data_IF_757220882993
#
_entry.id   IF_757220882993
#
_cell.length_a   1.000
_cell.length_b   1.000
_cell.length_c   1.000
_cell.angle_alpha   90.00
_cell.angle_beta   90.00
_cell.angle_gamma   90.00
#
_symmetry.space_group_name_H-M   'P 1'
#
loop_
_entity.id
_entity.type
_entity.pdbx_description
1 polymer ?
#
# COMPACT_ATOMS: atom_id res chain seq x y z
N UNK A 1 27.45 -11.18 -19.94
CA UNK A 1 26.31 -11.95 -20.29
C UNK A 1 24.71 -11.94 -20.03
N UNK A 2 24.85 -11.96 -18.33
CA UNK A 2 23.05 -12.12 -17.61
C UNK A 2 22.73 -10.90 -17.69
N UNK A 3 23.68 -8.98 -17.85
CA UNK A 3 22.69 -8.34 -17.60
C UNK A 3 21.94 -7.57 -18.58
N UNK A 4 21.59 -8.32 -20.01
CA UNK A 4 20.79 -7.83 -21.05
C UNK A 4 19.47 -8.15 -21.05
N UNK A 5 19.37 -9.57 -20.26
CA UNK A 5 17.64 -10.18 -20.20
C UNK A 5 17.12 -9.23 -19.06
N UNK A 6 17.11 -8.59 -18.29
CA UNK A 6 16.56 -8.22 -17.59
C UNK A 6 15.99 -6.71 -17.61
N UNK A 7 16.63 -5.87 -18.81
CA UNK A 7 16.69 -4.74 -19.00
C UNK A 7 15.66 -4.51 -20.27
N UNK A 8 15.22 -6.41 -21.26
CA UNK A 8 14.26 -6.59 -22.10
C UNK A 8 12.76 -6.66 -21.09
N UNK A 9 13.00 -7.48 -19.87
CA UNK A 9 11.44 -7.54 -19.75
C UNK A 9 10.81 -6.33 -18.72
N UNK A 10 11.89 -5.54 -18.25
CA UNK A 10 11.19 -4.42 -17.05
C UNK A 10 10.19 -3.40 -18.41
N UNK A 11 11.01 -3.50 -19.94
CA UNK A 11 10.19 -2.76 -20.72
C UNK A 11 9.24 -2.94 -21.42
N UNK A 12 8.99 -4.20 -21.17
CA UNK A 12 7.82 -5.26 -21.87
C UNK A 12 6.86 -5.11 -21.17
N UNK A 13 7.39 -4.77 -19.84
CA UNK A 13 6.04 -4.29 -18.68
C UNK A 13 5.33 -3.40 -18.42
N UNK A 14 6.31 -2.07 -18.71
CA UNK A 14 5.43 -0.75 -18.98
C UNK A 14 4.89 -0.67 -20.06
N UNK A 15 4.97 -1.36 -21.22
CA UNK A 15 4.00 -1.20 -22.31
C UNK A 15 3.29 -2.04 -22.39
N UNK A 16 2.82 -3.29 -21.93
CA UNK A 16 2.12 -4.02 -21.63
C UNK A 16 0.52 -3.41 -20.91
N UNK A 17 0.69 -2.77 -20.18
CA UNK A 17 -0.71 -2.22 -19.59
C UNK A 17 -0.92 -1.18 -19.94
N UNK A 18 -2.25 -0.72 -19.46
CA UNK A 18 -2.63 0.76 -19.98
C UNK A 18 -3.06 1.41 -18.20
N UNK A 19 -3.89 0.18 -17.47
CA UNK A 19 -4.00 1.00 -16.38
C UNK A 19 -2.82 0.13 -15.41
N UNK A 20 -2.76 0.87 -14.17
CA UNK A 20 -1.78 0.39 -12.94
C UNK A 20 -2.40 0.99 -12.00
N UNK A 21 -2.49 -0.03 -10.78
CA UNK A 21 -3.62 0.01 -9.72
C UNK A 21 -2.36 -0.50 -8.66
N UNK A 22 -1.96 0.56 -7.31
CA UNK A 22 -1.00 0.73 -6.72
C UNK A 22 -1.94 0.25 -5.17
N UNK A 23 -0.77 -0.38 -4.43
CA UNK A 23 -1.30 -0.06 -2.73
C UNK A 23 -0.25 1.15 -3.00
N UNK A 24 -0.52 1.52 -1.44
CA UNK A 24 0.04 2.92 -1.01
C UNK A 24 1.08 2.49 0.10
N UNK A 25 0.94 1.63 1.32
CA UNK A 25 1.54 1.57 2.16
C UNK A 25 3.13 0.71 2.21
N UNK A 26 4.29 0.66 1.67
CA UNK A 26 4.91 -0.03 1.47
C UNK A 26 5.35 -0.13 0.20
N UNK A 27 4.26 0.13 -0.83
CA UNK A 27 4.40 -0.06 -2.02
C UNK A 27 4.90 1.29 -2.84
N UNK A 28 4.00 2.60 -2.98
CA UNK A 28 4.46 3.98 -2.98
C UNK A 28 5.20 5.07 -2.00
N UNK A 29 4.58 4.50 -0.95
CA UNK A 29 5.31 5.06 0.32
C UNK A 29 5.96 4.20 1.56
N UNK A 30 6.60 4.51 1.81
CA UNK A 30 7.70 4.24 3.04
C UNK A 30 6.93 5.11 4.17
N UNK A 31 5.77 4.32 4.50
CA UNK A 31 5.59 4.78 6.31
C UNK A 31 5.43 4.28 7.25
N UNK A 32 6.26 2.91 7.55
CA UNK A 32 6.42 2.24 8.55
C UNK A 32 6.87 3.15 9.56
N UNK A 33 7.86 3.90 9.67
CA UNK A 33 8.33 4.61 10.54
C UNK A 33 7.21 5.64 11.42
N UNK A 34 6.40 6.20 10.79
CA UNK A 34 5.57 7.25 11.37
C UNK A 34 3.90 6.09 11.70
N UNK A 35 3.59 4.97 11.29
CA UNK A 35 2.99 4.05 11.95
C UNK A 35 3.50 3.52 13.09
N UNK A 36 5.14 2.81 13.23
CA UNK A 36 5.20 2.22 14.42
C UNK A 36 5.10 3.58 15.73
N UNK A 37 5.73 4.80 15.16
CA UNK A 37 5.54 5.43 16.10
C UNK A 37 4.54 6.67 16.49
N UNK A 38 3.28 6.30 15.81
CA UNK A 38 1.84 6.20 16.25
C UNK A 38 1.18 5.77 16.91
N UNK A 39 1.78 4.11 16.92
CA UNK A 39 1.38 3.12 17.47
C UNK A 39 2.03 2.63 19.08
N UNK A 40 2.70 3.12 19.04
CA UNK A 40 3.81 3.25 20.64
C UNK A 40 3.68 4.43 21.20
N UNK A 41 3.39 5.45 20.85
CA UNK A 41 2.55 6.43 21.60
C UNK A 41 1.05 6.32 22.33
N UNK A 42 0.84 5.68 20.93
CA UNK A 42 -0.86 4.87 21.58
C UNK A 42 -0.87 3.66 23.02
N UNK A 43 -0.17 3.25 22.39
CA UNK A 43 0.37 1.93 23.40
C UNK A 43 0.64 2.63 25.14
N UNK A 44 1.76 3.53 24.65
CA UNK A 44 2.38 3.92 26.41
C UNK A 44 1.59 5.02 26.78
N UNK A 45 0.79 5.73 26.03
CA UNK A 45 -0.03 6.72 26.55
C UNK A 45 -1.66 6.13 27.11
N UNK A 46 -1.64 4.80 27.34
CA UNK A 46 -2.61 4.04 27.77
C UNK A 46 -1.64 2.99 28.66
N UNK A 47 -0.53 2.86 29.02
CA UNK A 47 0.23 1.89 29.80
C UNK A 47 0.46 0.83 29.21
N UNK A 48 0.93 0.26 28.19
CA UNK A 48 1.22 -0.77 27.70
C UNK A 48 2.83 -0.35 27.17
N UNK A 49 3.10 -1.89 27.03
CA UNK A 49 4.29 -1.88 26.49
C UNK A 49 4.27 -1.73 24.69
N UNK A 50 5.59 -0.62 24.59
CA UNK A 50 5.92 -0.58 22.77
C UNK A 50 6.43 -1.70 22.72
N UNK A 51 6.24 -1.42 21.22
CA UNK A 51 6.72 -2.22 19.79
C UNK A 51 7.40 -2.19 19.41
N UNK A 52 8.41 -2.68 19.05
CA UNK A 52 9.45 -3.02 17.73
C UNK A 52 8.69 -2.45 16.67
N UNK A 53 9.65 -1.85 15.45
CA UNK A 53 9.55 -1.20 14.23
C UNK A 53 9.39 -2.85 13.32
N UNK A 54 9.71 -3.56 13.56
CA UNK A 54 9.65 -5.43 13.27
C UNK A 54 8.45 -5.88 13.65
N UNK A 55 7.95 -5.87 15.15
CA UNK A 55 6.55 -6.17 15.16
C UNK A 55 5.40 -5.47 14.90
N UNK A 56 5.81 -4.16 14.41
CA UNK A 56 5.01 -3.25 13.31
C UNK A 56 4.67 -3.62 12.24
N UNK A 57 6.19 -3.38 11.68
CA UNK A 57 6.40 -4.08 9.93
C UNK A 57 5.13 -5.85 9.42
N UNK A 58 5.19 -6.61 10.59
CA UNK A 58 4.33 -7.89 10.45
C UNK A 58 2.91 -7.66 10.67
N UNK A 59 2.57 -6.69 11.78
CA UNK A 59 0.88 -6.07 11.99
C UNK A 59 0.48 -5.33 10.55
N UNK A 60 1.44 -4.66 9.85
CA UNK A 60 0.52 -4.00 9.14
C UNK A 60 0.12 -4.90 7.71
N UNK A 61 -0.98 -4.11 6.52
CA UNK A 61 -1.41 -5.14 5.66
C UNK A 61 -3.09 -4.91 5.45
N UNK A 62 -3.69 -5.57 6.63
CA UNK A 62 -4.92 -5.79 6.97
C UNK A 62 -5.60 -4.38 7.64
N UNK A 63 -5.26 -3.02 7.26
CA UNK A 63 -5.85 -1.77 8.15
C UNK A 63 -5.31 -1.62 9.40
N UNK A 64 -5.58 -0.46 9.94
CA UNK A 64 -4.98 -0.32 11.12
C UNK A 64 -5.91 -0.73 12.07
N UNK A 65 -7.13 -0.82 12.28
CA UNK A 65 -7.61 -1.51 13.32
C UNK A 65 -6.79 -3.03 13.61
N UNK A 66 -6.95 -3.65 12.80
CA UNK A 66 -6.00 -5.40 12.77
C UNK A 66 -4.36 -4.77 13.09
N UNK A 67 -4.09 -3.67 13.19
CA UNK A 67 -2.60 -3.12 13.72
C UNK A 67 -2.50 -3.22 14.68
N UNK A 68 -3.41 -2.50 15.37
CA UNK A 68 -3.78 -2.34 16.63
C UNK A 68 -4.34 -3.33 17.46
N UNK A 69 -4.95 -4.46 16.57
CA UNK A 69 -6.09 -5.54 17.40
C UNK A 69 -4.02 -6.49 17.89
N UNK A 70 -3.35 -6.57 16.73
CA UNK A 70 -2.29 -7.55 16.91
C UNK A 70 -0.95 -6.40 18.24
N UNK A 71 -0.94 -5.11 18.09
CA UNK A 71 -0.05 -4.63 18.57
C UNK A 71 -0.61 -4.39 20.14
N UNK A 72 -2.11 -4.26 20.58
CA UNK A 72 -2.43 -4.02 21.93
C UNK A 72 -2.49 -5.68 22.93
N UNK A 73 -1.80 -5.71 23.95
CA UNK A 73 -1.21 -6.69 24.47
C UNK A 73 -2.65 -6.77 24.61
N UNK A 74 -3.25 -8.34 24.87
CA UNK A 74 -5.09 -9.25 24.64
C UNK A 74 -5.81 -9.01 23.22
N UNK A 75 -5.37 -8.00 22.94
CA UNK A 75 -6.23 -7.63 21.42
C UNK A 75 -7.67 -6.89 21.85
N UNK A 76 -8.04 -7.56 20.78
CA UNK A 76 -9.90 -6.60 21.21
C UNK A 76 -10.41 -7.13 22.65
N UNK A 77 -10.03 -8.17 23.32
CA UNK A 77 -10.71 -8.30 24.84
C UNK A 77 -10.11 -7.49 25.71
N UNK A 78 -8.96 -6.66 25.19
CA UNK A 78 -8.30 -5.30 26.52
C UNK A 78 -9.57 -4.37 26.43
N UNK A 79 -9.91 -3.89 27.74
CA UNK A 79 -10.79 -3.20 27.79
C UNK A 79 -10.31 -1.48 27.59
N UNK A 80 -8.71 -1.41 27.21
CA UNK A 80 -8.46 0.22 26.86
C UNK A 80 -8.41 0.14 25.31
N UNK A 81 -8.84 -1.45 24.71
CA UNK A 81 -8.72 -0.89 23.29
C UNK A 81 -9.16 -0.14 22.34
N UNK A 82 -10.18 0.24 22.62
CA UNK A 82 -11.08 1.22 22.06
C UNK A 82 -10.27 2.52 22.01
N UNK A 83 -10.28 3.25 23.39
CA UNK A 83 -9.49 3.98 23.43
C UNK A 83 -8.14 4.10 23.07
N UNK A 84 -7.05 3.12 22.93
CA UNK A 84 -5.50 3.18 22.43
C UNK A 84 -5.91 3.23 21.31
N UNK A 85 -6.80 2.29 20.20
CA UNK A 85 -7.30 2.67 18.92
C UNK A 85 -7.38 4.04 18.65
N UNK A 86 -8.32 4.94 18.91
CA UNK A 86 -8.93 6.11 18.90
C UNK A 86 -7.92 7.05 19.08
N UNK A 87 -7.11 6.78 20.34
CA UNK A 87 -5.95 7.80 20.32
C UNK A 87 -4.26 7.35 18.90
N UNK A 88 -4.30 6.55 18.59
CA UNK A 88 -3.37 6.11 17.40
C UNK A 88 -4.01 6.67 16.07
N UNK A 89 -5.70 6.64 15.84
CA UNK A 89 -6.02 7.34 14.64
C UNK A 89 -5.60 8.94 14.50
N UNK A 90 -5.95 9.75 16.26
CA UNK A 90 -5.84 10.98 16.37
C UNK A 90 -3.95 11.48 15.81
N UNK A 91 -3.17 10.42 16.61
CA UNK A 91 -1.58 11.12 16.88
C UNK A 91 -1.60 10.94 15.10
N UNK A 92 -2.26 9.39 14.56
CA UNK A 92 -1.40 9.31 13.27
C UNK A 92 -2.08 10.26 11.69
N UNK A 93 -3.31 11.01 12.23
CA UNK A 93 -3.90 11.95 11.61
C UNK A 93 -2.92 13.30 11.60
N UNK A 94 -1.98 13.60 12.73
CA UNK A 94 -1.64 14.47 12.92
C UNK A 94 0.36 14.64 12.47
N UNK A 95 0.44 12.94 12.83
CA UNK A 95 1.67 12.93 12.39
C UNK A 95 2.47 11.89 11.32
N UNK A 96 1.29 11.48 10.07
CA UNK A 96 1.58 10.45 9.34
C UNK A 96 2.49 10.78 7.91
N UNK A 97 3.01 12.27 8.04
CA UNK A 97 4.00 13.10 7.55
C UNK A 97 5.12 13.41 8.03
N UNK A 98 5.48 13.00 8.92
CA UNK A 98 6.71 13.45 10.00
C UNK A 98 8.11 13.09 9.15
N UNK A 99 8.12 11.56 8.78
CA UNK A 99 8.89 10.67 7.94
C UNK A 99 8.84 9.79 6.52
N UNK A 100 7.18 10.12 6.45
CA UNK A 100 6.82 9.24 5.38
C UNK A 100 7.25 10.13 4.18
N UNK A 101 7.53 9.17 3.32
CA UNK A 101 8.16 9.59 1.91
C UNK A 101 7.98 8.75 0.76
N UNK A 102 7.60 9.05 -0.72
CA UNK A 102 8.00 8.32 -1.37
C UNK A 102 9.09 6.95 -1.97
N UNK A 103 9.06 6.06 -1.87
CA UNK A 103 10.32 5.41 -2.79
C UNK A 103 11.29 5.49 -3.88
N UNK A 104 12.53 5.48 -3.54
CA UNK A 104 13.19 5.40 -4.35
C UNK A 104 12.18 4.97 -5.98
N UNK A 105 12.84 5.95 -7.00
CA UNK A 105 12.09 6.39 -8.67
C UNK A 105 10.92 6.31 -8.65
N UNK A 106 9.85 5.94 -7.67
CA UNK A 106 8.22 6.34 -7.66
C UNK A 106 8.19 7.62 -7.79
N UNK A 107 8.79 8.56 -8.24
CA UNK A 107 7.74 9.85 -8.70
C UNK A 107 8.13 9.53 -9.89
N UNK A 108 9.53 9.33 -10.42
CA UNK A 108 9.89 9.31 -11.98
C UNK A 108 8.99 8.19 -12.68
N UNK A 109 8.34 7.12 -11.76
CA UNK A 109 7.49 6.19 -12.52
C UNK A 109 6.47 6.67 -12.96
N UNK A 110 5.86 7.21 -11.60
CA UNK A 110 3.80 7.96 -11.71
C UNK A 110 4.54 9.07 -13.13
N UNK A 111 5.59 10.20 -12.85
CA UNK A 111 5.54 10.73 -14.13
C UNK A 111 5.78 10.64 -15.47
N UNK A 112 6.46 8.96 -15.37
CA UNK A 112 6.44 8.41 -16.72
C UNK A 112 5.01 7.85 -17.32
N UNK A 113 4.30 7.15 -16.25
CA UNK A 113 3.13 6.47 -16.60
C UNK A 113 2.52 7.73 -17.21
N UNK A 114 2.27 8.76 -16.40
CA UNK A 114 1.71 10.01 -17.27
C UNK A 114 1.91 10.78 -18.17
N UNK A 115 3.36 10.96 -18.91
CA UNK A 115 3.27 11.36 -20.26
C UNK A 115 3.03 10.28 -21.09
N UNK A 116 3.03 8.55 -21.13
CA UNK A 116 2.44 8.05 -21.84
C UNK A 116 1.04 7.51 -21.77
N UNK A 117 0.23 8.52 -20.79
CA UNK A 117 -0.98 8.72 -21.27
C UNK A 117 -1.71 7.46 -20.50
N UNK A 118 -0.79 6.73 -19.43
CA UNK A 118 -1.56 5.33 -18.59
C UNK A 118 -2.42 6.06 -17.52
N UNK A 119 -3.17 4.75 -17.51
CA UNK A 119 -4.23 5.36 -16.00
C UNK A 119 -3.97 4.92 -14.30
N UNK A 120 -4.16 5.94 -13.86
CA UNK A 120 -3.27 5.38 -12.32
C UNK A 120 -4.16 5.39 -11.42
N UNK A 121 -4.22 4.43 -10.60
CA UNK A 121 -5.17 4.26 -9.16
C UNK A 121 -4.32 3.60 -8.09
N UNK A 122 -4.52 4.69 -6.54
CA UNK A 122 -4.29 4.21 -5.99
C UNK A 122 -5.60 3.28 -4.68
N UNK A 123 -4.89 2.25 -4.12
CA UNK A 123 -5.89 1.50 -3.84
C UNK A 123 -5.75 0.89 -2.15
N UNK A 124 -5.84 1.18 -0.83
CA UNK A 124 -5.33 1.28 0.13
C UNK A 124 -6.26 0.63 1.23
N UNK A 125 -5.86 -0.51 2.67
CA UNK A 125 -6.28 -0.47 3.83
C UNK A 125 -6.53 0.37 4.48
N UNK A 126 -5.47 1.52 4.17
CA UNK A 126 -5.74 2.70 5.47
C UNK A 126 -7.01 3.37 5.21
N UNK A 127 -7.23 4.01 6.20
CA UNK A 127 -8.63 4.83 6.49
C UNK A 127 -8.59 5.70 4.97
N UNK A 128 -9.80 5.92 4.67
CA UNK A 128 -9.85 7.11 3.60
C UNK A 128 -9.04 8.73 3.83
N UNK A 129 -9.48 9.21 4.58
CA UNK A 129 -9.10 10.69 5.08
C UNK A 129 -7.17 10.79 5.00
N UNK A 130 -6.79 9.45 5.68
CA UNK A 130 -4.65 9.64 5.61
C UNK A 130 -4.34 9.10 4.16
N UNK A 131 -5.59 8.30 3.43
CA UNK A 131 -5.26 7.55 1.78
C UNK A 131 -5.04 9.01 1.22
N UNK A 132 -6.42 10.00 0.84
CA UNK A 132 -6.31 10.90 -0.11
C UNK A 132 -5.34 12.07 0.58
N UNK A 133 -4.98 12.21 1.90
CA UNK A 133 -4.00 13.22 2.20
C UNK A 133 -2.66 12.81 1.74
N UNK A 134 -2.44 11.96 1.99
CA UNK A 134 -0.88 11.51 1.41
C UNK A 134 -0.52 11.49 -0.15
N UNK A 135 -1.81 10.77 -0.40
CA UNK A 135 -2.13 10.67 -2.02
C UNK A 135 -1.38 12.17 -2.70
N UNK A 136 -2.50 13.12 -1.92
CA UNK A 136 -2.59 14.28 -2.93
C UNK A 136 -1.72 15.58 -2.34
N UNK A 137 -0.67 14.95 -1.16
CA UNK A 137 0.83 16.04 -0.75
C UNK A 137 1.58 15.52 -1.92
N UNK A 138 1.94 13.88 -1.50
CA UNK A 138 3.26 13.75 -2.41
C UNK A 138 2.91 13.74 -4.01
N UNK A 139 1.83 13.03 -4.24
CA UNK A 139 1.63 13.08 -5.96
C UNK A 139 0.41 13.99 -6.82
N UNK A 140 -0.13 14.63 -5.99
CA UNK A 140 -1.20 15.50 -6.43
C UNK A 140 -2.33 14.44 -7.05
N UNK A 141 -3.68 15.21 -7.91
CA UNK A 141 -4.71 14.78 -8.74
C UNK A 141 -3.85 14.55 -10.33
N UNK A 142 -2.50 15.34 -10.38
CA UNK A 142 -1.70 15.32 -11.53
C UNK A 142 -1.58 13.44 -12.27
N UNK A 143 -0.80 12.66 -10.58
CA UNK A 143 -0.07 11.78 -10.80
C UNK A 143 -0.76 10.71 -10.19
N UNK A 144 -1.61 10.69 -9.33
CA UNK A 144 -2.57 9.91 -8.88
C UNK A 144 -4.36 10.47 -8.70
N UNK A 145 -5.06 9.97 -9.69
CA UNK A 145 -6.10 10.89 -10.02
C UNK A 145 -7.27 10.46 -9.22
N UNK A 146 -7.25 9.03 -9.00
CA UNK A 146 -7.99 8.58 -8.11
C UNK A 146 -6.87 7.57 -7.12
N UNK A 147 -7.74 7.95 -5.67
CA UNK A 147 -7.02 6.77 -4.64
C UNK A 147 -8.51 6.71 -3.51
N UNK A 148 -8.35 5.28 -3.26
CA UNK A 148 -9.38 4.60 -2.48
C UNK A 148 -8.85 4.29 -1.34
N UNK A 149 -9.49 4.41 -0.19
CA UNK A 149 -8.80 4.23 1.41
C UNK A 149 -10.24 3.20 2.16
N UNK A 150 -9.80 2.77 3.25
CA UNK A 150 -11.28 2.45 4.02
C UNK A 150 -11.68 2.66 4.15
N UNK A 151 -13.24 2.48 3.83
CA UNK A 151 -14.77 3.49 4.26
C UNK A 151 -15.93 2.16 4.28
N UNK A 152 -16.51 2.42 5.41
CA UNK A 152 -17.73 1.98 5.95
C UNK A 152 -18.62 1.49 5.05
N UNK A 153 -18.95 1.87 3.55
CA UNK A 153 -19.99 1.54 2.19
C UNK A 153 -18.85 0.71 1.63
N UNK A 154 -17.81 -0.06 1.67
CA UNK A 154 -17.08 -0.66 0.57
C UNK A 154 -16.14 -1.53 1.48
N UNK A 155 -16.23 -2.81 1.07
CA UNK A 155 -15.11 -4.15 1.60
C UNK A 155 -13.84 -3.80 1.30
N UNK A 156 -12.70 -3.90 2.28
CA UNK A 156 -11.54 -3.21 1.89
C UNK A 156 -10.64 -4.26 1.41
N UNK A 157 -9.85 -4.41 0.66
CA UNK A 157 -8.46 -5.49 0.25
C UNK A 157 -8.48 -6.60 1.37
N UNK A 158 -8.65 -8.03 1.13
CA UNK A 158 -8.31 -8.29 -0.41
C UNK A 158 -10.11 -8.62 -0.93
N UNK A 159 -10.78 -7.86 -0.89
CA UNK A 159 -11.90 -7.93 -1.43
C UNK A 159 -12.16 -7.01 -2.84
N UNK A 160 -12.37 -7.15 -3.92
CA UNK A 160 -12.05 -6.30 -5.39
C UNK A 160 -12.68 -4.88 -5.44
N UNK A 161 -13.53 -4.77 -4.55
CA UNK A 161 -14.67 -3.88 -4.38
C UNK A 161 -13.73 -2.53 -4.42
N UNK A 162 -12.55 -2.33 -4.01
CA UNK A 162 -11.62 -1.24 -3.88
C UNK A 162 -11.47 -0.49 -5.17
N UNK A 163 -10.93 -1.75 -5.75
CA UNK A 163 -10.24 -2.07 -7.02
C UNK A 163 -11.24 -1.36 -8.02
N UNK A 164 -12.51 -2.23 -7.93
CA UNK A 164 -13.59 -2.21 -9.39
C UNK A 164 -14.28 -0.72 -8.87
N UNK A 165 -13.97 -0.10 -7.56
CA UNK A 165 -14.57 1.28 -7.27
C UNK A 165 -13.32 2.14 -8.29
N UNK A 166 -12.03 2.15 -7.74
CA UNK A 166 -10.91 3.09 -8.76
C UNK A 166 -11.20 3.11 -10.28
N UNK A 167 -11.50 1.31 -11.12
CA UNK A 167 -11.74 1.73 -12.19
C UNK A 167 -12.74 2.49 -12.78
N UNK A 168 -14.12 2.18 -11.80
CA UNK A 168 -15.43 2.59 -12.43
C UNK A 168 -15.14 4.15 -12.59
N UNK A 169 -14.12 4.71 -11.41
CA UNK A 169 -13.72 6.04 -11.25
C UNK A 169 -12.75 6.60 -12.33
N UNK A 170 -11.96 5.80 -12.97
CA UNK A 170 -10.71 5.92 -13.84
C UNK A 170 -11.75 5.39 -15.48
N UNK A 171 -13.21 5.19 -15.22
CA UNK A 171 -13.26 5.09 -16.82
C UNK A 171 -13.11 3.46 -17.66
N UNK A 172 -12.10 3.01 -16.82
CA UNK A 172 -11.67 1.43 -17.22
C UNK A 172 -12.13 0.35 -16.76
N UNK A 173 -11.89 -0.97 -17.60
CA UNK A 173 -11.55 -2.44 -17.37
C UNK A 173 -10.38 -3.03 -16.57
N UNK A 174 -10.81 -4.07 -16.28
CA UNK A 174 -9.98 -4.80 -15.85
C UNK A 174 -8.59 -5.32 -16.65
N UNK A 175 -9.63 -5.51 -18.14
CA UNK A 175 -8.57 -6.00 -19.50
C UNK A 175 -7.67 -4.53 -19.78
N UNK A 176 -6.10 -5.09 -19.17
CA UNK A 176 -5.28 -4.29 -19.54
C UNK A 176 -4.60 -3.65 -18.42
N UNK A 177 -5.30 -3.73 -17.44
CA UNK A 177 -4.54 -3.13 -15.75
C UNK A 177 -4.14 -4.33 -15.11
N UNK A 178 -2.79 -3.62 -14.33
CA UNK A 178 -2.17 -4.73 -13.59
C UNK A 178 -1.91 -4.08 -12.01
N UNK A 179 -2.26 -4.99 -11.34
CA UNK A 179 -1.81 -4.47 -9.78
C UNK A 179 -0.67 -4.42 -9.03
N UNK A 180 -0.13 -3.44 -8.23
CA UNK A 180 1.27 -3.22 -7.79
C UNK A 180 1.21 -3.34 -6.73
N UNK A 181 1.97 -3.63 -5.68
CA UNK A 181 1.95 -4.16 -4.16
C UNK A 181 2.80 -4.77 -3.74
N UNK A 182 2.67 -4.73 -2.08
CA UNK A 182 4.09 -5.56 -1.45
C UNK A 182 3.39 -6.63 -0.74
N UNK A 183 2.24 -7.27 -0.49
CA UNK A 183 2.00 -8.18 0.44
C UNK A 183 1.02 -9.54 -0.44
N UNK A 184 1.15 -9.98 0.46
CA UNK A 184 -0.06 -11.34 0.34
C UNK A 184 -1.63 -10.92 0.00
N UNK A 185 -2.18 -9.96 0.74
CA UNK A 185 -3.37 -8.89 0.93
C UNK A 185 -3.44 -8.47 -1.02
N UNK A 186 -2.51 -7.61 -1.37
CA UNK A 186 -2.27 -7.19 -2.71
C UNK A 186 -2.27 -8.44 -3.80
N UNK A 187 -1.53 -9.30 -3.61
CA UNK A 187 -2.01 -10.56 -4.29
C UNK A 187 -3.18 -11.36 -4.55
N UNK A 188 -3.56 -11.54 -3.65
CA UNK A 188 -5.03 -12.01 -3.21
C UNK A 188 -6.08 -10.76 -4.20
N UNK A 189 -6.08 -9.76 -3.53
CA UNK A 189 -6.72 -8.33 -4.02
C UNK A 189 -6.55 -8.37 -5.60
N UNK A 190 -5.53 -8.36 -5.91
CA UNK A 190 -5.15 -8.89 -7.44
C UNK A 190 -6.19 -9.85 -8.09
N UNK A 191 -5.87 -11.07 -7.83
CA UNK A 191 -6.35 -12.29 -7.88
C UNK A 191 -8.00 -12.59 -8.20
N UNK A 192 -8.55 -11.60 -7.03
CA UNK A 192 -10.01 -11.44 -7.06
C UNK A 192 -10.79 -10.25 -7.70
N UNK A 193 -9.69 -9.45 -8.49
CA UNK A 193 -10.46 -8.33 -9.16
C UNK A 193 -9.81 -8.83 -10.60
N UNK A 194 -9.52 -9.90 -11.18
CA UNK A 194 -9.24 -10.50 -12.21
C UNK A 194 -7.94 -10.20 -13.12
N UNK A 195 -6.78 -9.63 -12.08
CA UNK A 195 -5.75 -8.92 -13.24
C UNK A 195 -4.44 -9.55 -12.54
N UNK A 196 -3.78 -9.53 -12.97
CA UNK A 196 -2.18 -9.62 -12.70
C UNK A 196 -1.47 -9.01 -11.64
N UNK A 197 -0.47 -9.38 -10.94
CA UNK A 197 -0.50 -8.87 -9.78
C UNK A 197 1.45 -8.87 -9.66
N UNK A 198 2.11 -7.43 -9.70
CA UNK A 198 3.41 -7.27 -9.58
C UNK A 198 3.67 -6.84 -7.92
N UNK A 199 4.69 -7.99 -7.53
CA UNK A 199 5.05 -7.86 -5.93
C UNK A 199 6.03 -7.25 -6.30
N UNK A 200 6.27 -5.70 -5.44
CA UNK A 200 7.97 -5.14 -4.91
C UNK A 200 8.22 -6.02 -3.66
N UNK A 201 9.53 -6.11 -3.99
CA UNK A 201 10.11 -6.43 -2.85
C UNK A 201 10.87 -5.20 -1.65
N UNK A 202 10.83 -4.24 -1.77
CA UNK A 202 11.09 -3.02 -1.10
C UNK A 202 10.55 -2.67 0.17
N UNK A 203 9.20 -3.44 -0.35
CA UNK A 203 7.64 -3.31 0.90
C UNK A 203 7.63 -3.96 2.17
N UNK A 204 7.06 -4.35 3.18
CA UNK A 204 6.98 -5.01 4.79
C UNK A 204 7.12 -6.39 4.18
N UNK A 205 7.05 -7.24 2.76
CA UNK A 205 7.24 -8.51 3.15
C UNK A 205 8.60 -9.27 2.23
N UNK A 206 9.44 -9.88 2.31
CA UNK A 206 10.22 -10.64 1.84
C UNK A 206 9.61 -11.51 0.84
N UNK A 207 11.06 -11.59 -0.03
CA UNK A 207 10.69 -12.41 -1.56
C UNK A 207 10.20 -13.76 -1.02
N UNK A 208 10.05 -14.70 -0.37
CA UNK A 208 10.30 -15.84 0.74
C UNK A 208 8.55 -16.12 0.64
N UNK A 209 8.24 -15.05 1.50
CA UNK A 209 6.56 -14.89 2.16
C UNK A 209 5.74 -14.47 0.69
N UNK A 210 6.41 -13.48 -0.17
CA UNK A 210 5.44 -13.44 -1.23
C UNK A 210 5.31 -14.64 -2.32
N UNK A 211 6.34 -15.18 -2.45
CA UNK A 211 6.68 -16.42 -3.39
C UNK A 211 5.25 -17.25 -2.76
N UNK A 212 5.66 -17.77 -1.44
CA UNK A 212 4.86 -18.47 -0.94
C UNK A 212 3.06 -18.28 -1.09
N UNK A 213 2.70 -17.27 -0.66
CA UNK A 213 1.23 -16.92 -1.19
C UNK A 213 1.34 -16.36 -2.44
N UNK A 214 1.83 -17.01 -3.70
CA UNK A 214 1.43 -17.04 -4.60
C UNK A 214 1.84 -15.89 -5.98
N UNK A 215 2.97 -15.01 -5.41
CA UNK A 215 3.62 -13.94 -6.15
C UNK A 215 3.86 -14.74 -7.52
N UNK A 216 3.46 -14.30 -8.71
CA UNK A 216 4.04 -15.09 -9.89
C UNK A 216 5.03 -13.84 -10.52
N UNK A 217 5.28 -12.91 -10.38
CA UNK A 217 6.45 -11.88 -10.73
C UNK A 217 6.55 -10.95 -9.74
N UNK A 218 7.75 -10.41 -9.47
CA UNK A 218 8.30 -10.28 -8.50
C UNK A 218 9.49 -9.07 -8.93
N UNK A 219 9.17 -7.83 -8.42
CA UNK A 219 10.07 -6.65 -8.73
C UNK A 219 11.55 -6.09 -8.13
N UNK A 220 12.53 -6.61 -7.79
CA UNK A 220 13.93 -6.09 -7.14
C UNK A 220 14.30 -4.63 -7.43
N UNK A 221 14.06 -3.82 -8.42
CA UNK A 221 14.54 -2.56 -8.44
C UNK A 221 13.74 -2.00 -7.69
N UNK A 222 13.88 -1.00 -7.13
CA UNK A 222 13.37 0.67 -7.26
C UNK A 222 13.28 1.22 -8.35
N UNK A 223 11.68 1.50 -8.80
CA UNK A 223 10.95 1.45 -10.17
C UNK A 223 12.09 2.70 -10.84
N UNK A 224 13.38 2.87 -11.20
CA UNK A 224 13.71 3.70 -11.77
C UNK A 224 13.51 3.91 -13.64
N UNK A 225 13.21 4.74 -13.50
CA UNK A 225 12.92 5.30 -15.17
C UNK A 225 14.30 5.66 -16.10
N UNK A 226 15.08 4.49 -16.67
CA UNK A 226 15.63 4.67 -18.00
C UNK A 226 15.21 4.51 -18.93
#
# INVERSE_FOLDING_TARGET
>A
EMTSSLVGSEMCIRDRYNTYIFDLDGTLLSTLADLAASCNYALTSNGMPERTIDEVRRFVGNGVKKLMERAVPGGLDNPAFDKTYADFRQHYMQHNLDTTCPYDGVMELLHELKRRGKKVAVVSNKFYAATQELCRHFFGDELVPVAIGEREDIRKKPAPDTVIEAMKQLGVTAEGAVYIGDSDVDIETARNSGMPCISVLWGFRDKEFLLAHGATTVSYTHLRAH
#
